data_IF_143437076170
#
_entry.id   IF_143437076170
#
_cell.length_a   1.000
_cell.length_b   1.000
_cell.length_c   1.000
_cell.angle_alpha   90.00
_cell.angle_beta   90.00
_cell.angle_gamma   90.00
#
_symmetry.space_group_name_H-M   'P 1'
#
loop_
_entity.id
_entity.type
_entity.pdbx_description
1 polymer ?
#
# COMPACT_ATOMS: atom_id res chain seq x y z
N UNK A 1 -16.33 29.18 58.19
CA UNK A 1 -16.30 28.65 58.00
C UNK A 1 -15.47 27.94 57.53
N UNK A 2 -14.59 27.04 58.19
CA UNK A 2 -13.16 26.12 58.24
C UNK A 2 -13.76 24.96 57.41
N UNK A 3 -13.36 24.07 56.88
CA UNK A 3 -12.40 23.05 57.10
C UNK A 3 -11.07 22.68 56.12
N UNK A 4 -10.12 22.67 56.43
CA UNK A 4 -8.58 22.11 55.90
C UNK A 4 -8.63 20.24 56.19
N UNK A 5 -8.73 19.85 54.23
CA UNK A 5 -8.61 18.34 54.56
C UNK A 5 -6.93 18.54 54.39
N UNK A 6 -5.65 18.27 55.16
CA UNK A 6 -4.54 17.51 54.47
C UNK A 6 -4.32 16.87 55.79
N UNK A 7 -3.77 15.94 55.41
CA UNK A 7 -3.15 15.21 56.50
C UNK A 7 -2.86 13.48 56.61
N UNK A 8 -3.32 12.59 56.08
CA UNK A 8 -2.86 11.44 55.36
C UNK A 8 -2.31 10.28 54.52
N UNK A 9 -1.74 11.33 53.85
CA UNK A 9 -1.21 10.36 53.11
C UNK A 9 0.59 10.05 53.54
N UNK A 10 1.10 11.15 53.82
CA UNK A 10 2.39 11.83 53.88
C UNK A 10 2.65 10.70 55.04
N UNK A 11 2.03 10.13 56.24
CA UNK A 11 2.48 9.46 57.59
C UNK A 11 2.95 8.00 56.94
N UNK A 12 2.33 7.41 55.70
CA UNK A 12 2.45 6.04 55.32
C UNK A 12 4.34 6.33 54.50
N UNK A 13 3.99 7.03 53.84
CA UNK A 13 6.00 6.84 53.71
C UNK A 13 6.62 7.34 53.99
N UNK A 14 6.59 8.07 55.19
CA UNK A 14 7.78 7.74 56.33
C UNK A 14 8.07 6.61 57.09
N UNK A 15 7.04 5.53 57.60
CA UNK A 15 7.34 4.66 58.30
C UNK A 15 8.08 3.26 57.42
N UNK A 16 7.86 3.27 56.23
CA UNK A 16 8.40 2.71 55.35
C UNK A 16 10.32 2.41 55.14
N UNK A 17 10.88 3.82 55.32
CA UNK A 17 12.08 4.04 55.06
C UNK A 17 12.37 3.45 56.78
N UNK A 18 12.15 3.48 57.57
CA UNK A 18 12.96 3.09 58.87
C UNK A 18 13.53 1.53 59.13
N UNK A 19 13.64 0.90 57.99
CA UNK A 19 13.92 -0.44 58.44
C UNK A 19 14.44 -1.93 56.78
N UNK A 20 16.03 -1.38 57.13
CA UNK A 20 17.22 -2.44 56.84
C UNK A 20 18.33 -1.62 56.50
N UNK A 21 19.05 -1.17 57.43
CA UNK A 21 20.06 -0.92 57.76
C UNK A 21 20.39 -2.47 57.87
N UNK A 22 21.16 -3.45 56.53
CA UNK A 22 22.35 -4.26 56.33
C UNK A 22 22.21 -4.64 54.35
N UNK A 23 21.47 -4.53 53.89
CA UNK A 23 21.59 -4.91 52.53
C UNK A 23 21.06 -4.00 51.02
N UNK A 24 21.67 -2.72 51.65
CA UNK A 24 21.39 -1.81 50.79
C UNK A 24 22.02 -1.53 49.49
N UNK A 25 23.41 -2.36 48.76
CA UNK A 25 23.93 -2.06 47.59
C UNK A 25 22.92 -2.70 46.50
N UNK A 26 22.28 -4.11 46.50
CA UNK A 26 21.70 -4.38 45.51
C UNK A 26 20.47 -4.33 44.71
N UNK A 27 19.61 -3.55 45.67
CA UNK A 27 18.49 -2.98 45.36
C UNK A 27 17.85 -2.01 44.40
N UNK A 28 19.02 -0.60 45.22
CA UNK A 28 19.79 1.00 44.37
C UNK A 28 19.30 0.42 42.94
N UNK A 29 20.07 -0.22 42.01
CA UNK A 29 20.83 -0.58 40.59
C UNK A 29 18.89 -0.73 39.96
N UNK A 30 18.31 -1.77 40.73
CA UNK A 30 17.06 -1.93 40.13
C UNK A 30 15.83 -0.92 40.09
N UNK A 31 15.51 -0.49 41.29
CA UNK A 31 14.84 0.66 40.92
C UNK A 31 15.03 1.93 40.06
N UNK A 32 16.30 2.40 40.14
CA UNK A 32 16.31 3.16 38.54
C UNK A 32 16.22 3.39 37.10
N UNK A 33 16.78 1.23 36.92
CA UNK A 33 16.02 1.25 35.52
C UNK A 33 14.39 1.33 35.74
N UNK A 34 13.60 0.75 36.50
CA UNK A 34 12.72 0.46 36.12
C UNK A 34 11.59 1.97 36.18
N UNK A 35 12.13 2.80 36.64
CA UNK A 35 11.98 4.30 36.70
C UNK A 35 12.12 5.12 35.69
N UNK A 36 13.24 4.57 35.06
CA UNK A 36 13.68 4.92 33.61
C UNK A 36 12.77 4.73 32.66
N UNK A 37 12.72 3.23 32.60
CA UNK A 37 11.77 2.81 31.41
C UNK A 37 10.11 3.49 31.44
N UNK A 38 9.54 3.96 32.84
CA UNK A 38 8.31 4.60 32.63
C UNK A 38 8.01 5.70 31.89
N UNK A 39 9.16 6.77 32.34
CA UNK A 39 9.01 7.91 31.37
C UNK A 39 9.20 8.22 29.92
N UNK A 40 9.50 7.09 29.10
CA UNK A 40 9.81 7.06 27.82
C UNK A 40 7.66 7.31 27.27
N UNK A 41 7.00 7.25 27.90
CA UNK A 41 5.10 6.34 27.18
C UNK A 41 4.47 8.04 26.87
N UNK A 42 5.09 8.94 26.85
CA UNK A 42 3.40 9.78 26.61
C UNK A 42 4.55 10.82 25.50
N UNK A 43 5.09 10.55 24.10
CA UNK A 43 4.79 11.78 23.31
C UNK A 43 3.59 11.63 22.00
N UNK A 44 2.69 12.54 21.73
CA UNK A 44 1.34 12.65 21.18
C UNK A 44 2.22 12.63 20.02
N UNK A 45 1.94 11.58 19.27
CA UNK A 45 2.14 11.36 17.70
C UNK A 45 1.52 12.55 16.93
N UNK A 46 1.93 12.91 16.10
CA UNK A 46 1.49 13.45 15.05
C UNK A 46 0.35 13.49 14.44
N UNK A 47 -1.02 13.90 14.62
CA UNK A 47 -1.80 13.93 13.41
C UNK A 47 -1.60 14.22 12.67
N UNK A 48 -0.94 15.25 12.21
CA UNK A 48 -0.75 15.62 10.42
C UNK A 48 -0.28 14.28 9.63
N UNK A 49 0.28 13.30 9.90
CA UNK A 49 0.72 12.69 8.99
C UNK A 49 -0.10 11.78 8.44
N UNK A 50 -1.14 11.67 8.94
CA UNK A 50 -2.54 10.72 8.38
C UNK A 50 -3.29 11.71 7.10
N UNK A 51 -2.73 12.76 7.43
CA UNK A 51 -3.45 14.02 5.70
C UNK A 51 -2.25 13.56 4.45
N UNK A 52 -1.54 12.73 4.31
CA UNK A 52 -0.75 12.62 3.21
C UNK A 52 -1.34 12.31 2.02
N UNK A 53 -2.50 12.06 2.15
CA UNK A 53 -3.30 11.74 1.03
C UNK A 53 -4.57 12.79 0.58
N UNK A 54 -4.67 13.79 1.55
CA UNK A 54 -5.54 14.98 1.54
C UNK A 54 -4.88 15.77 -0.26
N UNK A 55 -6.07 15.85 -0.56
CA UNK A 55 -6.30 16.31 -1.86
C UNK A 55 -5.71 18.05 -1.40
N UNK A 56 -4.53 18.69 -2.01
CA UNK A 56 -3.93 19.89 -1.46
C UNK A 56 -2.67 20.14 -1.65
N UNK A 57 -1.74 19.47 -1.10
CA UNK A 57 0.05 20.01 -0.76
C UNK A 57 0.76 19.60 -1.66
N UNK A 58 0.60 18.74 -2.74
CA UNK A 58 0.97 18.67 -3.64
C UNK A 58 0.86 18.26 -5.19
N UNK A 59 0.44 19.59 -5.96
CA UNK A 59 -0.30 19.67 -6.69
C UNK A 59 0.70 19.26 -8.38
N UNK A 60 2.18 19.14 -7.63
CA UNK A 60 3.13 18.15 -8.67
C UNK A 60 4.18 16.83 -8.01
N UNK A 61 2.82 16.07 -7.54
CA UNK A 61 3.54 14.81 -7.46
C UNK A 61 3.77 13.56 -8.59
N UNK A 62 4.58 12.65 -8.16
CA UNK A 62 4.48 11.30 -9.11
C UNK A 62 2.97 10.91 -9.44
N UNK A 63 2.09 11.40 -8.40
CA UNK A 63 0.86 10.90 -8.52
C UNK A 63 0.00 11.55 -9.26
N UNK A 64 0.57 12.69 -9.86
CA UNK A 64 -0.50 13.58 -11.02
C UNK A 64 -0.10 12.78 -11.85
N UNK A 65 1.22 12.40 -12.49
CA UNK A 65 1.85 12.03 -13.87
C UNK A 65 1.14 11.06 -13.92
N UNK A 66 1.58 9.46 -12.89
CA UNK A 66 0.43 8.76 -13.66
C UNK A 66 -1.00 8.59 -13.51
N UNK A 67 -1.90 9.18 -12.58
CA UNK A 67 -2.82 9.77 -12.76
C UNK A 67 -3.21 10.31 -14.30
N UNK A 68 -2.52 11.49 -14.88
CA UNK A 68 -2.88 11.99 -16.35
C UNK A 68 -2.56 10.57 -16.80
N UNK A 69 -1.60 10.08 -16.89
CA UNK A 69 -1.75 8.62 -17.86
C UNK A 69 -2.62 7.93 -17.69
N UNK A 70 -3.22 7.63 -16.39
CA UNK A 70 -4.54 6.59 -15.84
C UNK A 70 -5.62 7.37 -16.92
N UNK A 71 -5.61 8.66 -16.62
CA UNK A 71 -6.82 9.19 -16.84
C UNK A 71 -6.97 9.42 -18.59
N UNK A 72 -5.98 9.84 -19.30
CA UNK A 72 -5.69 9.78 -20.56
C UNK A 72 -6.18 7.89 -21.53
N UNK A 73 -5.53 7.04 -20.69
CA UNK A 73 -6.06 5.16 -21.31
C UNK A 73 -6.57 5.71 -21.17
N UNK A 74 -7.99 5.96 -20.11
CA UNK A 74 -9.70 5.65 -19.59
C UNK A 74 -10.25 6.89 -20.89
N UNK A 75 -9.88 8.25 -21.14
CA UNK A 75 -10.74 8.83 -22.19
C UNK A 75 -10.32 8.16 -23.48
N UNK A 76 -8.93 7.43 -23.91
CA UNK A 76 -9.02 6.94 -25.21
C UNK A 76 -9.70 5.82 -25.64
N UNK A 77 -10.00 4.92 -24.49
CA UNK A 77 -10.91 4.01 -24.27
C UNK A 77 -11.92 4.27 -24.53
N UNK A 78 -12.91 5.33 -23.69
CA UNK A 78 -13.99 5.92 -23.97
C UNK A 78 -14.42 6.29 -25.43
N UNK A 79 -13.59 7.04 -25.84
CA UNK A 79 -13.35 7.23 -27.36
C UNK A 79 -13.60 6.38 -28.18
N UNK A 80 -12.89 5.48 -28.59
CA UNK A 80 -13.07 4.23 -29.12
C UNK A 80 -14.18 3.49 -28.85
N UNK A 81 -15.12 3.40 -27.62
CA UNK A 81 -15.97 2.68 -27.61
C UNK A 81 -17.10 3.52 -28.14
N UNK A 82 -17.31 5.07 -28.22
CA UNK A 82 -18.12 6.20 -28.47
C UNK A 82 -17.55 6.11 -30.38
N UNK A 83 -17.17 5.51 -30.94
CA UNK A 83 -16.71 5.40 -32.38
C UNK A 83 -15.84 7.17 -32.75
N UNK A 84 -15.36 7.34 -31.92
CA UNK A 84 -14.83 8.86 -31.59
C UNK A 84 -13.40 9.09 -32.09
N UNK A 85 -12.48 7.81 -32.58
CA UNK A 85 -11.22 6.97 -32.10
C UNK A 85 -10.89 7.13 -34.02
N UNK A 86 -10.38 7.77 -34.50
CA UNK A 86 -9.90 8.04 -36.05
C UNK A 86 -8.50 7.92 -35.60
N UNK A 87 -7.24 7.04 -36.16
CA UNK A 87 -6.08 6.96 -36.71
C UNK A 87 -5.64 6.80 -34.85
N UNK A 88 -6.29 5.96 -34.13
CA UNK A 88 -5.57 6.18 -32.74
C UNK A 88 -5.45 7.46 -31.71
N UNK A 89 -6.24 8.89 -32.32
CA UNK A 89 -6.46 9.70 -31.60
C UNK A 89 -8.09 10.06 -31.76
N UNK A 90 -8.14 10.72 -30.25
CA UNK A 90 -9.72 11.01 -30.20
C UNK A 90 -9.93 12.15 -31.13
N UNK A 91 -11.08 11.97 -31.38
CA UNK A 91 -11.32 13.54 -32.60
C UNK A 91 -12.48 13.73 -32.20
N UNK A 92 -12.97 15.11 -30.85
CA UNK A 92 -13.98 15.44 -30.96
C UNK A 92 -14.04 16.96 -31.29
N UNK A 93 -15.27 17.19 -32.00
CA UNK A 93 -14.97 18.27 -32.84
C UNK A 93 -16.29 19.17 -32.51
N UNK A 94 -17.14 18.85 -32.04
CA UNK A 94 -18.46 19.21 -31.62
C UNK A 94 -19.31 18.75 -30.61
N UNK A 95 -20.51 19.63 -30.00
CA UNK A 95 -20.91 19.22 -28.50
C UNK A 95 -21.96 17.85 -29.10
N UNK A 96 -22.01 17.49 -30.06
CA UNK A 96 -22.22 16.00 -29.99
C UNK A 96 -21.57 14.94 -29.95
N UNK A 97 -20.89 15.10 -30.46
CA UNK A 97 -19.46 14.58 -30.15
C UNK A 97 -18.91 14.25 -28.53
N UNK A 98 -19.13 15.43 -28.03
CA UNK A 98 -19.11 15.63 -26.26
C UNK A 98 -20.21 14.99 -25.82
N UNK A 99 -21.21 15.33 -26.55
CA UNK A 99 -22.43 14.05 -25.41
C UNK A 99 -22.19 12.84 -25.67
N UNK A 100 -21.79 12.39 -27.12
CA UNK A 100 -21.22 10.57 -27.51
C UNK A 100 -20.43 10.19 -26.50
N UNK A 101 -19.13 11.16 -26.29
CA UNK A 101 -18.33 10.76 -24.93
C UNK A 101 -19.07 10.57 -23.81
N UNK A 102 -19.76 11.65 -23.45
CA UNK A 102 -20.01 11.33 -21.65
C UNK A 102 -21.51 9.99 -22.12
N UNK A 103 -21.93 10.13 -23.26
CA UNK A 103 -22.80 8.85 -22.96
C UNK A 103 -22.18 7.64 -22.71
N UNK A 104 -21.07 7.68 -23.45
CA UNK A 104 -20.60 6.29 -23.71
C UNK A 104 -19.93 6.12 -22.13
N UNK A 105 -19.43 6.72 -21.43
CA UNK A 105 -18.55 7.38 -20.23
C UNK A 105 -19.86 6.89 -19.47
N UNK A 106 -20.61 7.26 -19.21
CA UNK A 106 -22.16 7.17 -18.18
C UNK A 106 -22.16 5.67 -18.48
N UNK A 107 -22.17 5.26 -19.30
CA UNK A 107 -22.76 3.83 -19.59
C UNK A 107 -21.78 3.02 -18.84
N UNK A 108 -20.12 3.07 -19.61
CA UNK A 108 -18.80 2.31 -18.65
C UNK A 108 -19.18 2.31 -17.00
N UNK A 109 -19.51 3.20 -16.59
CA UNK A 109 -19.32 3.68 -15.15
C UNK A 109 -20.82 3.01 -14.60
N UNK A 110 -22.17 2.92 -15.21
CA UNK A 110 -23.07 2.09 -14.79
C UNK A 110 -22.74 0.65 -14.79
N UNK A 111 -22.08 -0.04 -15.86
CA UNK A 111 -21.88 -1.48 -16.13
C UNK A 111 -21.19 -1.81 -14.86
N UNK A 112 -20.01 -0.71 -14.36
CA UNK A 112 -18.86 -0.88 -13.56
C UNK A 112 -19.71 -0.97 -11.87
N UNK A 113 -20.81 -0.25 -11.71
CA UNK A 113 -21.70 0.23 -10.75
C UNK A 113 -22.24 -0.88 -10.29
N UNK A 114 -23.19 -1.54 -11.31
CA UNK A 114 -24.06 -2.45 -11.32
C UNK A 114 -22.92 -3.79 -10.83
N UNK A 115 -22.03 -4.09 -11.37
CA UNK A 115 -21.42 -5.34 -11.24
C UNK A 115 -20.75 -5.08 -9.50
N UNK A 116 -20.54 -3.82 -9.08
CA UNK A 116 -20.00 -3.56 -7.75
C UNK A 116 -21.49 -3.24 -7.10
N UNK A 117 -22.39 -3.15 -7.05
CA UNK A 117 -23.53 -3.18 -6.74
C UNK A 117 -24.00 -4.97 -6.15
N UNK A 118 -24.27 -5.85 -7.37
CA UNK A 118 -24.27 -7.01 -7.42
C UNK A 118 -23.11 -8.14 -6.90
N UNK A 119 -22.05 -7.46 -6.48
CA UNK A 119 -20.88 -8.06 -5.64
C UNK A 119 -21.36 -8.05 -3.92
N UNK A 120 -22.05 -6.56 -3.93
CA UNK A 120 -22.88 -6.34 -2.37
C UNK A 120 -23.38 -7.14 -2.09
N UNK A 121 -24.71 -7.38 -2.73
CA UNK A 121 -25.75 -7.89 -2.98
C UNK A 121 -25.14 -9.85 -2.67
N UNK A 122 -24.24 -10.06 -3.73
CA UNK A 122 -24.25 -11.90 -3.52
C UNK A 122 -23.25 -11.93 -2.04
N UNK A 123 -22.81 -11.24 -1.49
CA UNK A 123 -21.90 -10.96 -0.39
C UNK A 123 -22.86 -10.68 0.77
N UNK A 124 -24.10 -9.99 1.15
CA UNK A 124 -24.91 -10.31 1.96
C UNK A 124 -25.95 -11.13 1.83
N UNK A 125 -25.88 -12.28 0.71
CA UNK A 125 -26.82 -13.08 0.53
C UNK A 125 -25.82 -14.13 1.18
N UNK A 126 -24.99 -14.63 0.50
CA UNK A 126 -24.27 -15.76 0.95
C UNK A 126 -23.74 -16.11 2.25
N UNK A 127 -24.42 -15.35 2.71
CA UNK A 127 -24.26 -15.23 4.79
C UNK A 127 -22.58 -15.76 5.46
N UNK A 128 -21.93 -15.96 4.95
CA UNK A 128 -20.30 -16.20 5.23
C UNK A 128 -20.32 -14.98 6.30
N UNK A 129 -19.49 -15.22 7.50
CA UNK A 129 -19.79 -14.61 8.80
C UNK A 129 -19.16 -13.54 8.26
N UNK A 130 -19.72 -11.90 8.23
CA UNK A 130 -18.93 -10.57 8.13
C UNK A 130 -18.68 -10.49 9.42
N UNK A 131 -18.49 -11.18 10.40
CA UNK A 131 -17.84 -10.97 11.94
C UNK A 131 -16.60 -11.75 11.96
N UNK A 132 -16.08 -12.67 11.31
CA UNK A 132 -15.09 -13.30 11.62
C UNK A 132 -14.06 -13.16 10.81
N UNK A 133 -13.84 -11.77 9.92
CA UNK A 133 -13.14 -11.62 8.79
C UNK A 133 -12.90 -10.03 8.59
N UNK A 134 -14.06 -9.66 9.25
CA UNK A 134 -13.82 -7.90 8.69
C UNK A 134 -13.46 -7.09 10.19
N UNK A 135 -12.45 -7.50 10.43
CA UNK A 135 -11.20 -6.81 11.34
C UNK A 135 -10.59 -5.52 10.84
N UNK A 136 -10.49 -5.68 9.27
CA UNK A 136 -9.42 -4.97 8.17
C UNK A 136 -10.98 -4.68 7.31
N UNK A 137 -10.53 -2.94 7.09
CA UNK A 137 -11.55 -2.69 6.28
C UNK A 137 -10.23 -2.93 4.75
N UNK A 138 -9.13 -3.26 4.71
CA UNK A 138 -8.91 -4.05 3.39
C UNK A 138 -9.13 -5.04 2.94
N UNK A 139 -9.82 -5.98 3.87
CA UNK A 139 -10.46 -7.16 3.32
C UNK A 139 -11.72 -7.25 3.05
N UNK A 140 -12.31 -6.54 3.20
CA UNK A 140 -14.04 -6.36 2.65
C UNK A 140 -13.84 -5.88 1.26
N UNK A 141 -12.99 -4.76 0.64
CA UNK A 141 -12.49 -4.12 -0.58
C UNK A 141 -12.02 -5.92 -0.93
N UNK A 142 -10.96 -5.85 -0.63
CA UNK A 142 -10.14 -7.15 -0.65
C UNK A 142 -11.36 -8.47 -1.26
N UNK A 143 -11.99 -8.96 -0.11
CA UNK A 143 -12.81 -10.03 -0.84
C UNK A 143 -13.90 -9.40 -1.56
N UNK A 144 -14.14 -8.24 -1.91
CA UNK A 144 -15.36 -8.22 -2.65
C UNK A 144 -14.33 -8.19 -4.36
N UNK A 145 -13.09 -7.55 -4.46
CA UNK A 145 -12.26 -7.67 -5.08
C UNK A 145 -11.83 -9.27 -5.72
N UNK A 146 -11.97 -9.71 -4.38
CA UNK A 146 -11.42 -11.58 -4.46
C UNK A 146 -13.13 -12.38 -5.43
N UNK A 147 -13.96 -11.98 -4.80
CA UNK A 147 -15.23 -12.60 -5.58
C UNK A 147 -15.62 -12.07 -6.63
N UNK A 148 -15.37 -10.83 -6.43
CA UNK A 148 -16.05 -10.06 -8.05
C UNK A 148 -14.67 -9.83 -9.11
N UNK A 149 -13.49 -10.60 -9.31
CA UNK A 149 -12.85 -10.79 -10.02
C UNK A 149 -12.51 -9.78 -11.27
N UNK A 150 -13.53 -8.93 -11.65
CA UNK A 150 -13.33 -7.85 -12.59
C UNK A 150 -13.80 -6.25 -11.81
N UNK A 151 -14.76 -6.05 -11.06
CA UNK A 151 -15.60 -5.19 -10.89
C UNK A 151 -15.46 -4.19 -10.00
N UNK A 152 -15.01 -4.24 -8.52
CA UNK A 152 -14.29 -3.57 -7.65
C UNK A 152 -12.91 -2.75 -8.06
N UNK A 153 -12.45 -3.66 -9.31
CA UNK A 153 -10.89 -3.63 -9.18
C UNK A 153 -11.12 -2.30 -10.63
N UNK A 154 -12.27 -2.54 -11.64
CA UNK A 154 -12.58 -1.69 -12.41
C UNK A 154 -12.96 -0.41 -12.03
N UNK A 155 -13.96 -0.24 -11.03
CA UNK A 155 -14.14 1.01 -10.28
C UNK A 155 -13.10 1.87 -9.61
N UNK A 156 -11.91 1.14 -9.29
CA UNK A 156 -10.78 1.67 -8.36
C UNK A 156 -9.99 2.33 -9.70
N UNK A 157 -9.82 1.57 -10.75
CA UNK A 157 -9.11 2.25 -12.02
C UNK A 157 -9.79 3.55 -12.99
N UNK A 158 -10.91 3.27 -12.65
CA UNK A 158 -11.79 4.51 -12.96
C UNK A 158 -11.83 5.89 -11.99
N UNK A 159 -11.55 5.49 -10.91
CA UNK A 159 -12.01 6.21 -9.44
C UNK A 159 -10.22 6.83 -9.53
N UNK A 160 -9.41 5.96 -10.11
CA UNK A 160 -7.81 6.51 -9.69
C UNK A 160 -7.64 7.37 -10.63
N UNK A 161 -8.08 7.15 -12.30
CA UNK A 161 -8.24 8.13 -13.56
C UNK A 161 -8.54 9.64 -12.84
N UNK A 162 -9.59 9.42 -12.20
CA UNK A 162 -10.51 10.73 -12.22
C UNK A 162 -9.87 11.30 -10.45
N UNK A 163 -8.67 10.57 -10.28
CA UNK A 163 -8.11 10.72 -9.15
C UNK A 163 -9.20 11.64 -7.74
N UNK A 164 -9.80 10.23 -7.61
CA UNK A 164 -10.41 9.87 -6.78
C UNK A 164 -9.62 9.36 -5.69
N UNK A 165 -9.82 9.57 -4.09
CA UNK A 165 -8.27 8.86 -2.96
C UNK A 165 -8.84 7.71 -2.49
N UNK A 166 -8.03 6.64 -2.51
CA UNK A 166 -8.56 5.30 -2.19
C UNK A 166 -9.10 5.22 -0.40
N UNK A 167 -8.75 5.92 -0.18
CA UNK A 167 -9.40 6.21 1.33
C UNK A 167 -10.74 6.31 1.51
N UNK A 168 -11.48 7.37 0.55
CA UNK A 168 -12.75 6.99 0.30
C UNK A 168 -13.25 5.94 0.17
N UNK A 169 -12.92 4.73 -0.07
CA UNK A 169 -13.22 3.63 -0.32
C UNK A 169 -12.87 2.65 1.25
N UNK A 170 -11.73 3.43 1.66
CA UNK A 170 -11.35 2.97 3.18
C UNK A 170 -11.66 3.28 4.45
N UNK A 171 -12.69 4.28 4.40
CA UNK A 171 -13.33 5.20 5.65
C UNK A 171 -14.48 5.54 5.66
N UNK A 172 -15.63 4.00 5.45
CA UNK A 172 -17.12 3.97 5.02
C UNK A 172 -17.20 2.96 6.42
N UNK A 173 -17.82 3.50 6.93
CA UNK A 173 -17.96 2.97 8.40
C UNK A 173 -19.02 1.72 8.32
N UNK A 174 -18.64 0.25 8.78
CA UNK A 174 -19.23 -0.75 7.90
C UNK A 174 -20.49 -1.13 8.89
N UNK A 175 -20.60 -0.31 9.97
CA UNK A 175 -21.90 -0.24 10.83
C UNK A 175 -22.98 0.09 9.99
N UNK A 176 -23.06 0.70 9.24
CA UNK A 176 -24.03 1.79 8.38
C UNK A 176 -24.37 0.90 6.98
N UNK A 177 -23.90 0.43 6.24
CA UNK A 177 -23.81 -0.50 4.89
C UNK A 177 -24.18 -1.92 5.35
N UNK A 178 -23.65 -2.13 6.37
CA UNK A 178 -24.44 -3.51 6.77
C UNK A 178 -25.65 -3.70 7.47
N UNK A 179 -25.73 -2.56 8.44
CA UNK A 179 -27.39 -1.96 9.02
C UNK A 179 -28.55 -1.87 7.48
N UNK A 180 -28.09 -1.91 6.52
CA UNK A 180 -29.17 -1.45 5.10
C UNK A 180 -28.93 -2.37 4.17
N UNK A 181 -30.80 -2.92 4.03
CA UNK A 181 -30.61 -4.61 3.14
C UNK A 181 -30.28 -3.46 2.03
N UNK A 182 -29.32 -4.95 1.40
CA UNK A 182 -28.85 -4.90 -0.20
C UNK A 182 -30.26 -3.67 -1.13
N UNK A 183 -31.11 -4.35 -1.12
CA UNK A 183 -32.23 -3.86 -1.96
C UNK A 183 -32.24 -2.53 -1.78
N UNK A 184 -32.58 -1.87 -0.75
CA UNK A 184 -32.33 -0.38 -0.41
C UNK A 184 -31.50 0.01 -0.70
N UNK A 185 -30.06 -0.15 -0.66
CA UNK A 185 -28.89 0.50 -1.01
C UNK A 185 -29.04 0.52 -2.68
N UNK A 186 -29.60 -0.65 -3.28
CA UNK A 186 -29.76 -0.48 -4.87
C UNK A 186 -30.58 0.20 -5.27
N UNK A 187 -31.91 0.53 -4.36
CA UNK A 187 -32.66 1.61 -4.73
C UNK A 187 -32.45 3.32 -4.65
N UNK A 188 -31.31 3.33 -3.55
CA UNK A 188 -30.58 4.25 -3.39
C UNK A 188 -29.88 4.99 -4.68
N UNK A 189 -28.92 3.74 -4.92
CA UNK A 189 -28.22 4.26 -6.36
C UNK A 189 -28.51 4.58 -7.50
N UNK A 190 -29.51 3.92 -7.75
CA UNK A 190 -30.24 3.92 -9.11
C UNK A 190 -31.41 5.07 -9.38
N UNK A 191 -31.84 5.44 -7.82
CA UNK A 191 -32.48 6.70 -7.85
C UNK A 191 -31.21 8.10 -8.01
N UNK A 192 -30.38 7.95 -7.34
CA UNK A 192 -29.20 9.35 -7.36
C UNK A 192 -29.10 8.97 -8.50
N UNK A 193 -28.46 8.21 -9.41
CA UNK A 193 -27.99 8.07 -10.64
C UNK A 193 -29.04 8.64 -11.60
N UNK A 194 -29.98 8.33 -11.27
CA UNK A 194 -31.23 8.99 -12.13
C UNK A 194 -31.83 10.04 -12.52
N UNK A 195 -31.32 10.96 -11.46
CA UNK A 195 -31.24 12.65 -11.16
C UNK A 195 -29.79 13.00 -11.58
N UNK A 196 -28.90 12.82 -11.62
CA UNK A 196 -27.63 13.14 -12.38
C UNK A 196 -27.80 13.07 -13.41
N UNK A 197 -27.77 12.05 -14.16
CA UNK A 197 -28.27 11.65 -15.72
C UNK A 197 -29.05 12.63 -15.83
N UNK A 198 -30.30 13.38 -15.67
CA UNK A 198 -31.31 14.18 -16.13
C UNK A 198 -30.17 15.71 -16.12
N UNK A 199 -29.65 15.92 -14.76
CA UNK A 199 -29.05 16.62 -14.91
C UNK A 199 -28.01 16.86 -16.01
N UNK A 200 -27.12 15.78 -16.36
CA UNK A 200 -26.07 15.84 -17.19
C UNK A 200 -26.76 15.92 -19.20
N UNK A 201 -27.89 15.37 -18.88
CA UNK A 201 -28.51 15.13 -20.14
C UNK A 201 -29.15 16.70 -20.22
N UNK A 202 -29.37 17.61 -19.40
CA UNK A 202 -29.90 18.52 -19.64
C UNK A 202 -29.06 19.97 -19.28
N UNK A 203 -27.59 19.71 -19.12
CA UNK A 203 -26.30 20.45 -19.60
C UNK A 203 -25.87 20.24 -20.64
N UNK A 204 -25.32 21.47 -21.32
CA UNK A 204 -24.85 21.14 -22.87
C UNK A 204 -23.00 21.15 -22.41
N UNK A 205 -22.06 20.35 -23.13
CA UNK A 205 -21.06 20.05 -22.62
C UNK A 205 -20.20 20.12 -24.08
N UNK A 206 -19.45 21.12 -23.78
CA UNK A 206 -18.53 22.01 -25.01
C UNK A 206 -17.09 21.73 -24.52
N UNK A 207 -16.82 21.28 -24.28
CA UNK A 207 -15.02 21.05 -23.62
C UNK A 207 -14.87 19.87 -23.04
N UNK A 208 -13.30 18.95 -22.76
CA UNK A 208 -12.86 18.21 -22.58
C UNK A 208 -12.87 18.31 -20.41
N UNK A 209 -12.69 19.46 -19.87
CA UNK A 209 -12.73 19.28 -18.68
C UNK A 209 -13.93 19.40 -18.10
N UNK A 210 -15.49 19.59 -18.76
CA UNK A 210 -16.87 19.87 -18.31
C UNK A 210 -17.18 18.25 -18.62
N UNK A 211 -16.81 17.47 -19.56
CA UNK A 211 -17.29 15.75 -19.79
C UNK A 211 -16.23 14.91 -18.87
N UNK A 212 -15.30 15.57 -18.23
CA UNK A 212 -14.80 14.44 -17.20
C UNK A 212 -15.18 15.11 -15.64
N UNK A 213 -16.07 16.07 -15.64
CA UNK A 213 -16.22 16.63 -14.60
C UNK A 213 -17.47 16.38 -14.34
N UNK A 214 -18.32 15.98 -15.43
CA UNK A 214 -19.70 15.12 -15.59
C UNK A 214 -19.45 13.59 -15.00
N UNK A 215 -18.42 12.94 -15.91
CA UNK A 215 -17.96 11.84 -15.29
C UNK A 215 -18.13 11.49 -14.37
N UNK A 216 -16.81 12.14 -13.17
CA UNK A 216 -15.98 12.19 -12.02
C UNK A 216 -17.46 12.26 -10.81
N UNK A 217 -18.56 13.65 -11.36
CA UNK A 217 -19.46 13.77 -10.37
C UNK A 217 -20.38 12.44 -10.52
N UNK A 218 -20.67 11.37 -12.18
CA UNK A 218 -21.78 10.75 -12.27
C UNK A 218 -20.81 9.24 -11.17
N UNK A 219 -19.50 9.03 -11.01
CA UNK A 219 -19.37 7.76 -10.36
C UNK A 219 -18.96 7.97 -9.03
N UNK A 220 -18.62 9.53 -8.72
CA UNK A 220 -19.21 9.82 -7.22
C UNK A 220 -20.24 9.13 -6.11
N UNK A 221 -21.12 8.56 -7.02
CA UNK A 221 -23.20 7.85 -6.80
C UNK A 221 -22.41 6.82 -6.26
N UNK A 222 -21.87 5.80 -6.79
CA UNK A 222 -21.38 4.70 -6.62
C UNK A 222 -20.70 4.65 -5.99
N UNK A 223 -19.72 5.17 -5.56
CA UNK A 223 -18.44 5.23 -4.44
C UNK A 223 -19.31 4.93 -3.12
N UNK A 224 -18.99 3.97 -2.03
CA UNK A 224 -19.37 3.54 -1.03
C UNK A 224 -19.73 4.77 0.10
N UNK A 225 -18.96 5.60 0.58
CA UNK A 225 -19.16 6.98 1.24
C UNK A 225 -20.61 7.44 0.88
N UNK A 226 -20.46 8.07 -0.48
CA UNK A 226 -22.07 8.69 -1.24
C UNK A 226 -23.47 8.26 -1.03
N UNK A 227 -22.73 6.86 -0.78
CA UNK A 227 -24.10 5.83 -0.47
C UNK A 227 -24.20 5.85 0.82
N UNK A 228 -23.47 5.71 1.90
CA UNK A 228 -23.42 6.16 3.16
C UNK A 228 -24.37 7.15 3.97
N UNK A 229 -23.53 8.42 2.86
CA UNK A 229 -24.75 9.57 3.29
C UNK A 229 -25.40 9.82 2.81
N UNK A 230 -25.84 9.57 1.72
CA UNK A 230 -27.41 9.03 1.22
C UNK A 230 -28.65 8.68 2.06
N UNK A 231 -27.69 7.23 2.57
CA UNK A 231 -28.46 6.36 3.19
C UNK A 231 -28.80 7.13 5.24
N UNK A 232 -27.17 7.47 5.66
CA UNK A 232 -27.99 8.97 6.66
C UNK A 232 -28.48 9.41 6.50
N UNK A 233 -28.57 10.42 5.20
CA UNK A 233 -29.87 11.78 4.62
C UNK A 233 -31.36 10.84 4.66
N UNK A 234 -31.58 9.64 4.33
CA UNK A 234 -32.76 9.19 4.01
C UNK A 234 -32.98 8.55 5.79
N UNK A 235 -32.15 8.02 6.64
CA UNK A 235 -32.84 7.73 7.63
C UNK A 235 -32.67 9.18 8.69
N UNK A 236 -31.97 9.92 8.81
CA UNK A 236 -32.48 11.38 9.01
C UNK A 236 -33.73 12.07 8.60
N UNK A 237 -33.94 12.35 7.61
CA UNK A 237 -35.26 12.37 6.97
C UNK A 237 -36.56 12.22 7.24
N UNK A 238 -36.34 10.95 7.19
CA UNK A 238 -37.38 9.88 7.99
C UNK A 238 -38.16 10.35 9.06
N UNK A 239 -36.71 10.46 10.38
CA UNK A 239 -37.27 11.22 11.75
C UNK A 239 -37.68 12.39 11.33
N UNK A 240 -37.33 13.50 10.35
CA UNK A 240 -37.79 14.62 10.41
C UNK A 240 -39.02 14.63 9.31
N UNK A 241 -39.98 14.02 9.27
CA UNK A 241 -41.05 15.29 8.65
C UNK A 241 -41.63 16.31 9.40
N UNK A 242 -40.53 17.51 8.54
CA UNK A 242 -41.96 18.43 8.39
C UNK A 242 -40.28 19.54 6.83
N UNK A 243 -40.65 19.51 5.82
CA UNK A 243 -40.27 21.19 5.19
C UNK A 243 -38.80 21.33 4.40
N UNK A 244 -38.28 19.78 3.98
CA UNK A 244 -37.80 20.04 2.07
C UNK A 244 -37.01 18.52 2.13
N UNK A 245 -38.00 18.01 2.09
CA UNK A 245 -37.30 16.53 1.39
C UNK A 245 -36.36 16.29 0.80
N UNK A 246 -35.24 15.85 1.02
CA UNK A 246 -34.40 15.08 -0.92
C UNK A 246 -33.50 15.91 -1.34
N UNK A 247 -33.24 16.99 -0.93
CA UNK A 247 -31.58 17.68 -1.37
C UNK A 247 -30.24 16.97 -1.34
N UNK A 248 -29.70 16.17 -1.74
CA UNK A 248 -28.87 15.36 -1.63
C UNK A 248 -27.83 16.25 -1.80
N UNK A 249 -26.18 16.50 -0.88
CA UNK A 249 -25.06 17.54 -0.69
C UNK A 249 -24.40 17.11 -1.72
N UNK A 250 -24.23 16.13 -3.15
CA UNK A 250 -23.94 15.91 -4.10
C UNK A 250 -24.09 16.48 -5.10
N UNK A 251 -24.69 17.75 -5.29
CA UNK A 251 -24.77 18.66 -6.55
C UNK A 251 -23.93 19.28 -7.70
N UNK A 252 -24.54 19.22 -8.69
CA UNK A 252 -23.86 19.59 -9.98
C UNK A 252 -23.91 21.33 -9.59
N UNK A 253 -22.95 21.95 -9.32
CA UNK A 253 -22.88 23.01 -9.11
C UNK A 253 -22.56 23.77 -10.33
N UNK A 254 -23.51 24.41 -11.32
CA UNK A 254 -23.12 24.76 -12.56
C UNK A 254 -22.10 26.13 -11.98
N UNK A 255 -20.78 25.95 -12.10
CA UNK A 255 -19.44 26.90 -12.43
C UNK A 255 -19.67 27.56 -13.77
N UNK A 256 -20.65 28.83 -13.57
CA UNK A 256 -20.64 29.46 -14.91
C UNK A 256 -19.18 30.55 -14.60
N UNK A 257 -18.60 30.13 -14.66
CA UNK A 257 -17.17 31.27 -14.24
C UNK A 257 -16.21 30.67 -15.01
N UNK A 258 -15.46 31.62 -15.90
CA UNK A 258 -14.36 31.12 -16.81
C UNK A 258 -13.36 30.95 -15.55
N UNK A 259 -12.69 29.99 -15.89
CA UNK A 259 -11.26 29.10 -15.03
C UNK A 259 -10.34 30.41 -15.59
N UNK A 260 -10.20 31.88 -15.29
CA UNK A 260 -8.83 32.49 -16.04
C UNK A 260 -7.48 32.08 -15.94
N UNK A 261 -7.29 31.47 -17.10
CA UNK A 261 -5.64 31.15 -17.09
C UNK A 261 -4.53 32.04 -17.38
N UNK A 262 -4.42 32.54 -16.43
CA UNK A 262 -3.25 33.66 -16.39
C UNK A 262 -2.36 33.58 -15.82
N UNK A 263 -2.05 32.43 -14.62
CA UNK A 263 -0.95 32.23 -13.94
C UNK A 263 -0.02 31.40 -14.74
N UNK A 264 1.13 32.37 -15.23
CA UNK A 264 2.39 31.61 -16.03
C UNK A 264 3.21 30.94 -14.67
N UNK A 265 3.30 29.57 -15.00
CA UNK A 265 3.58 28.11 -14.13
C UNK A 265 5.38 28.90 -14.24
N UNK A 266 5.97 29.11 -13.21
CA UNK A 266 7.22 29.14 -12.94
C UNK A 266 7.87 28.07 -13.21
N UNK A 267 8.31 27.48 -14.30
CA UNK A 267 8.87 26.44 -15.13
C UNK A 267 10.80 25.63 -14.71
N UNK A 268 10.98 27.12 -13.77
CA UNK A 268 12.74 27.35 -13.93
C UNK A 268 13.38 26.77 -12.88
N UNK A 269 13.23 25.88 -12.12
CA UNK A 269 14.11 25.38 -10.89
C UNK A 269 13.18 24.37 -10.45
N UNK A 270 13.43 22.91 -11.50
CA UNK A 270 13.39 21.45 -10.82
C UNK A 270 14.73 21.29 -10.32
N UNK A 271 14.27 21.25 -8.61
CA UNK A 271 14.77 21.00 -7.46
C UNK A 271 15.20 19.31 -8.22
N UNK A 272 15.97 18.79 -8.62
CA UNK A 272 15.99 17.04 -8.66
C UNK A 272 16.46 16.74 -6.69
N UNK A 273 15.28 16.81 -5.94
CA UNK A 273 15.29 15.80 -5.22
C UNK A 273 15.30 14.83 -5.24
N UNK A 274 16.75 13.82 -5.03
CA UNK A 274 16.89 12.69 -4.59
C UNK A 274 15.62 11.86 -4.36
N UNK A 275 15.02 11.04 -5.40
CA UNK A 275 13.83 10.51 -4.31
C UNK A 275 14.13 9.84 -2.89
N UNK A 276 13.31 10.09 -2.25
CA UNK A 276 13.02 9.43 -1.04
C UNK A 276 13.26 7.84 -1.18
N UNK A 277 14.25 7.23 -0.59
CA UNK A 277 13.84 5.89 -0.31
C UNK A 277 12.94 5.32 0.48
N UNK A 278 11.69 4.49 -0.05
CA UNK A 278 10.78 4.07 1.11
C UNK A 278 10.03 3.07 -0.05
N UNK A 279 9.23 2.37 0.95
CA UNK A 279 8.65 1.31 0.16
C UNK A 279 7.82 1.73 -0.76
N UNK A 280 7.10 2.95 -0.88
CA UNK A 280 6.21 3.79 -1.89
C UNK A 280 7.23 3.60 -2.76
N UNK A 281 8.28 3.84 -2.84
CA UNK A 281 9.46 4.09 -4.33
C UNK A 281 9.12 2.62 -5.07
N UNK A 282 8.87 1.89 -4.61
CA UNK A 282 9.80 0.44 -4.59
C UNK A 282 8.25 -0.40 -5.45
N UNK A 283 7.45 0.08 -4.77
CA UNK A 283 5.40 -0.54 -4.70
C UNK A 283 5.23 -0.41 -5.46
N UNK A 284 5.06 -1.17 -6.86
CA UNK A 284 4.10 -0.94 -8.31
C UNK A 284 2.91 -1.89 -8.06
N UNK A 285 2.47 -2.03 -6.84
CA UNK A 285 1.21 -3.30 -6.68
C UNK A 285 0.09 -2.04 -6.41
N UNK A 286 0.22 -0.39 -6.11
CA UNK A 286 -1.01 0.01 -5.66
C UNK A 286 -1.29 -0.40 -4.32
N UNK A 287 -0.86 -1.18 -3.48
CA UNK A 287 -1.47 -1.46 -2.12
C UNK A 287 -0.43 -1.35 -1.49
N UNK A 288 -0.72 -0.17 -0.48
CA UNK A 288 0.49 0.45 0.75
C UNK A 288 1.00 -1.00 1.14
N UNK A 289 2.07 -0.69 1.48
CA UNK A 289 3.05 -1.85 2.65
C UNK A 289 3.04 -1.57 3.68
N UNK A 290 2.45 -2.14 4.53
CA UNK A 290 2.27 -1.58 6.21
C UNK A 290 3.29 -2.26 6.75
N UNK A 291 3.47 -1.83 8.09
CA UNK A 291 4.40 -2.09 9.07
C UNK A 291 4.82 -3.89 9.20
N UNK A 292 3.54 -4.03 9.23
CA UNK A 292 3.76 -6.23 9.24
C UNK A 292 3.93 -6.70 8.14
N UNK A 293 3.75 -6.32 6.92
CA UNK A 293 3.99 -6.76 5.74
C UNK A 293 5.66 -6.39 5.18
N UNK A 294 5.73 -5.19 6.10
CA UNK A 294 6.80 -4.71 5.34
C UNK A 294 8.28 -5.64 6.49
N UNK A 295 7.87 -5.99 7.24
CA UNK A 295 8.47 -7.07 8.46
C UNK A 295 8.48 -8.14 7.85
N UNK A 296 7.13 -8.90 7.56
CA UNK A 296 7.02 -9.61 6.66
C UNK A 296 7.85 -9.99 5.77
N UNK A 297 7.88 -9.13 4.85
CA UNK A 297 8.89 -9.04 3.43
C UNK A 297 10.24 -9.20 4.09
N UNK A 298 10.80 -8.51 5.13
CA UNK A 298 12.22 -8.75 5.48
C UNK A 298 12.71 -10.08 6.39
N UNK A 299 11.59 -10.44 7.13
CA UNK A 299 11.50 -11.53 7.70
C UNK A 299 12.05 -13.08 6.11
N UNK A 300 11.24 -12.62 5.19
CA UNK A 300 11.34 -13.46 4.09
C UNK A 300 13.02 -13.03 3.16
N UNK A 301 13.24 -12.34 3.27
CA UNK A 301 14.57 -11.95 2.69
C UNK A 301 15.75 -12.20 3.74
N UNK A 302 15.29 -12.98 4.75
CA UNK A 302 15.98 -13.89 5.72
C UNK A 302 17.05 -12.54 6.87
N UNK A 303 16.41 -11.56 7.19
CA UNK A 303 16.96 -10.39 7.94
C UNK A 303 17.07 -11.31 9.53
N UNK A 304 17.64 -11.37 10.48
CA UNK A 304 17.34 -11.70 11.77
C UNK A 304 16.68 -11.08 12.79
N UNK A 305 16.09 -11.24 13.55
CA UNK A 305 15.68 -10.63 14.58
C UNK A 305 14.92 -9.45 14.53
N UNK A 306 15.74 -8.16 15.13
CA UNK A 306 15.83 -6.82 15.47
C UNK A 306 15.75 -6.28 14.21
N UNK A 307 16.93 -6.42 12.98
CA UNK A 307 17.00 -6.46 11.82
C UNK A 307 15.88 -6.26 10.78
N UNK A 308 14.74 -7.02 10.58
CA UNK A 308 13.72 -6.96 10.22
C UNK A 308 12.38 -5.76 10.90
N UNK A 309 12.80 -4.59 10.92
CA UNK A 309 12.16 -3.55 11.50
C UNK A 309 11.38 -2.99 11.00
N UNK A 310 10.67 -3.46 9.55
CA UNK A 310 9.97 -2.52 8.64
C UNK A 310 10.05 -2.09 8.15
N UNK A 311 11.93 -0.87 8.16
CA UNK A 311 12.24 -0.36 7.55
C UNK A 311 12.78 -0.54 5.96
N UNK A 312 12.49 0.38 5.34
CA UNK A 312 13.04 1.13 3.73
C UNK A 312 14.54 1.09 3.75
N UNK A 313 15.31 0.60 3.92
CA UNK A 313 16.85 1.01 4.19
C UNK A 313 17.82 0.79 3.00
N UNK A 314 19.22 1.38 2.86
CA UNK A 314 20.02 0.56 1.74
C UNK A 314 20.10 -1.08 1.79
N UNK A 315 20.11 -1.92 2.91
CA UNK A 315 19.93 -3.28 3.40
C UNK A 315 18.79 -4.14 2.92
N UNK A 316 18.17 -3.63 3.19
CA UNK A 316 16.44 -3.80 2.61
C UNK A 316 16.79 -3.75 1.16
N UNK A 317 17.04 -2.46 0.81
CA UNK A 317 17.02 -2.56 -0.64
C UNK A 317 18.03 -3.77 -1.36
N UNK A 318 19.11 -3.92 -1.21
CA UNK A 318 20.01 -4.76 -1.60
C UNK A 318 19.42 -6.16 -1.30
N UNK A 319 19.03 -6.41 -0.21
CA UNK A 319 18.18 -7.77 -0.12
C UNK A 319 17.00 -8.38 -1.41
N UNK A 320 16.44 -6.92 -1.60
CA UNK A 320 15.58 -7.05 -2.84
C UNK A 320 15.57 -7.07 -4.02
N UNK A 321 16.77 -6.53 -4.24
CA UNK A 321 17.73 -6.81 -5.42
C UNK A 321 18.13 -8.23 -5.66
N UNK A 322 18.49 -8.75 -4.69
CA UNK A 322 18.53 -10.33 -4.80
C UNK A 322 17.75 -10.99 -5.32
N UNK A 323 16.72 -10.68 -4.24
CA UNK A 323 15.51 -11.43 -4.62
C UNK A 323 15.16 -11.32 -5.79
N UNK A 324 14.83 -10.52 -6.59
CA UNK A 324 14.91 -10.29 -7.93
C UNK A 324 15.35 -10.67 -8.81
N UNK A 325 17.01 -11.00 -8.72
CA UNK A 325 17.65 -11.62 -9.47
C UNK A 325 17.72 -13.12 -9.40
N UNK A 326 17.22 -13.56 -8.33
CA UNK A 326 17.24 -15.20 -7.50
C UNK A 326 15.89 -15.73 -8.20
N UNK A 327 14.22 -14.63 -8.27
CA UNK A 327 13.26 -15.10 -8.78
C UNK A 327 13.98 -15.26 -10.15
N UNK A 328 14.08 -14.26 -11.42
CA UNK A 328 14.53 -14.20 -12.74
C UNK A 328 15.28 -15.41 -12.92
N UNK A 329 16.46 -15.71 -11.82
CA UNK A 329 17.24 -16.82 -12.03
C UNK A 329 18.40 -16.84 -12.70
N UNK A 330 19.00 -15.34 -12.28
CA UNK A 330 20.37 -14.71 -13.02
C UNK A 330 21.27 -14.89 -12.13
N UNK A 331 21.54 -16.01 -11.33
CA UNK A 331 22.59 -16.03 -10.69
C UNK A 331 24.10 -15.91 -10.72
N UNK A 332 24.35 -15.37 -11.80
CA UNK A 332 25.65 -15.46 -12.12
C UNK A 332 26.04 -13.36 -12.55
N UNK A 333 24.26 -12.82 -12.46
CA UNK A 333 24.71 -11.23 -13.08
C UNK A 333 25.46 -10.52 -12.53
N UNK A 334 26.46 -10.09 -12.96
CA UNK A 334 27.32 -9.10 -12.46
C UNK A 334 26.60 -7.57 -12.23
N UNK A 335 25.55 -7.44 -12.92
CA UNK A 335 24.71 -6.00 -12.63
C UNK A 335 23.55 -6.13 -11.56
N UNK A 336 23.97 -7.34 -10.58
CA UNK A 336 22.67 -7.37 -9.96
C UNK A 336 22.36 -6.81 -8.71
N UNK A 337 23.16 -5.42 -8.58
CA UNK A 337 23.13 -4.25 -7.26
C UNK A 337 22.82 -3.28 -8.24
N UNK A 338 22.40 -3.18 -9.64
CA UNK A 338 22.14 -2.49 -10.39
C UNK A 338 20.38 -2.39 -10.61
N UNK A 339 20.45 -3.61 -10.15
CA UNK A 339 18.61 -4.03 -10.73
C UNK A 339 18.10 -3.11 -10.09
N UNK A 340 17.08 -2.81 -11.22
CA UNK A 340 15.95 -1.78 -10.12
C UNK A 340 15.34 -2.81 -9.82
N UNK A 341 14.82 -2.39 -8.00
CA UNK A 341 13.33 -3.27 -7.54
C UNK A 341 12.12 -2.66 -7.79
N UNK A 342 11.50 -3.38 -8.24
CA UNK A 342 10.01 -3.30 -8.65
C UNK A 342 8.74 -4.39 -8.06
N UNK A 343 7.87 -4.17 -6.77
CA UNK A 343 7.49 -5.27 -6.18
C UNK A 343 5.74 -4.93 -6.97
N UNK A 344 5.67 -5.91 -7.60
CA UNK A 344 3.98 -6.42 -8.01
C UNK A 344 3.60 -7.14 -6.76
N UNK A 345 1.80 -7.22 -7.07
CA UNK A 345 1.72 -8.03 -5.89
C UNK A 345 1.56 -9.42 -6.27
N UNK A 346 2.47 -9.91 -7.02
CA UNK A 346 2.81 -11.21 -6.82
C UNK A 346 3.91 -11.65 -5.91
N UNK A 347 4.95 -10.50 -6.25
CA UNK A 347 6.13 -10.36 -5.52
C UNK A 347 6.08 -10.18 -3.97
N UNK A 348 5.45 -9.51 -3.66
CA UNK A 348 4.34 -9.38 -2.28
C UNK A 348 3.82 -10.56 -1.92
N UNK A 349 2.95 -11.18 -2.40
CA UNK A 349 2.47 -12.73 -1.88
C UNK A 349 3.38 -13.50 -1.88
N UNK A 350 5.15 -13.66 -2.77
CA UNK A 350 5.81 -14.66 -2.70
C UNK A 350 6.50 -14.21 -1.41
N UNK A 351 6.72 -12.70 -0.92
CA UNK A 351 7.58 -12.33 -0.13
C UNK A 351 6.82 -13.26 1.48
N UNK A 352 5.77 -12.33 1.67
CA UNK A 352 4.87 -13.00 2.36
C UNK A 352 4.65 -14.40 2.57
N UNK A 353 4.67 -14.97 1.92
CA UNK A 353 3.80 -16.14 2.06
C UNK A 353 5.38 -17.46 2.78
N UNK A 354 6.51 -16.93 2.46
CA UNK A 354 7.63 -17.62 2.19
C UNK A 354 8.39 -16.54 3.12
N UNK A 355 7.60 -16.82 4.79
CA UNK A 355 8.11 -15.81 6.19
C UNK A 355 9.63 -16.53 6.70
N UNK A 356 10.06 -18.13 6.66
CA UNK A 356 10.74 -19.20 6.89
C UNK A 356 11.91 -18.97 5.93
N UNK A 357 13.22 -18.41 7.43
CA UNK A 357 14.51 -19.38 6.47
C UNK A 357 14.78 -20.17 7.42
N UNK A 358 14.84 -21.55 6.20
CA UNK A 358 15.18 -22.48 6.70
C UNK A 358 16.81 -22.83 6.81
N UNK A 359 17.10 -23.68 6.98
CA UNK A 359 18.46 -24.23 6.93
C UNK A 359 19.67 -23.50 6.74
N UNK A 360 19.45 -22.57 7.88
CA UNK A 360 20.64 -21.37 8.11
C UNK A 360 20.77 -20.22 6.98
N UNK A 361 19.72 -20.56 6.17
CA UNK A 361 19.87 -19.41 4.86
C UNK A 361 20.14 -18.15 5.79
N UNK A 362 20.72 -17.20 4.94
CA UNK A 362 21.17 -15.82 5.48
C UNK A 362 20.57 -15.01 4.40
N UNK A 363 20.32 -15.02 3.65
CA UNK A 363 19.50 -14.41 2.56
C UNK A 363 18.60 -15.58 1.53
N UNK A 364 17.84 -14.93 0.65
CA UNK A 364 16.58 -14.90 0.06
C UNK A 364 17.34 -16.26 -1.33
N UNK A 365 18.60 -15.90 -1.62
CA UNK A 365 19.45 -16.31 -3.05
C UNK A 365 19.98 -17.93 -2.27
N UNK A 366 20.99 -18.03 -0.99
CA UNK A 366 21.26 -19.21 -0.17
C UNK A 366 19.80 -20.18 -0.02
N UNK A 367 18.37 -19.22 0.29
CA UNK A 367 16.92 -20.44 0.16
C UNK A 367 16.92 -21.14 -0.81
N UNK A 368 16.76 -20.07 -2.06
CA UNK A 368 16.29 -20.52 -3.15
C UNK A 368 17.63 -22.29 -3.65
N UNK A 369 19.17 -21.81 -3.38
CA UNK A 369 20.37 -22.43 -3.78
C UNK A 369 20.07 -23.84 -3.23
N UNK A 370 19.66 -23.86 -1.91
CA UNK A 370 19.41 -24.79 -0.80
C UNK A 370 18.63 -26.16 -1.95
N UNK A 371 17.63 -25.61 -2.55
CA UNK A 371 17.14 -26.65 -2.68
C UNK A 371 17.17 -26.99 -4.74
N UNK A 372 18.75 -26.97 -4.88
CA UNK A 372 19.07 -27.45 -6.05
C UNK A 372 20.11 -28.40 -5.31
N UNK A 373 20.42 -29.10 -4.52
CA UNK A 373 22.08 -29.10 -4.72
C UNK A 373 23.33 -28.77 -4.07
N UNK A 374 22.99 -27.72 -4.20
CA UNK A 374 23.92 -26.32 -4.41
C UNK A 374 25.12 -26.93 -3.26
N UNK A 375 24.57 -27.54 -2.36
CA UNK A 375 25.46 -27.29 -0.99
C UNK A 375 26.90 -28.61 -1.12
N UNK A 376 26.69 -29.75 -1.74
CA UNK A 376 27.56 -30.60 -2.78
C UNK A 376 28.34 -29.65 -3.45
N UNK A 377 27.49 -28.69 -4.44
CA UNK A 377 28.90 -28.00 -5.37
C UNK A 377 29.11 -27.00 -4.71
N UNK A 378 29.18 -26.46 -3.51
CA UNK A 378 30.50 -25.38 -3.00
C UNK A 378 31.05 -25.95 -2.14
N UNK A 379 30.65 -27.59 -1.64
CA UNK A 379 31.60 -28.42 -0.94
C UNK A 379 32.60 -28.65 -1.97
N UNK A 380 32.70 -29.44 -2.84
CA UNK A 380 33.65 -29.81 -3.83
C UNK A 380 34.06 -28.53 -4.34
N UNK A 381 33.90 -27.36 -4.79
CA UNK A 381 34.77 -25.99 -4.72
C UNK A 381 35.27 -25.47 -3.61
N UNK A 382 34.62 -25.43 -2.75
CA UNK A 382 35.64 -25.32 -1.19
C UNK A 382 37.01 -26.37 -0.82
N UNK A 383 36.39 -27.41 -0.87
CA UNK A 383 37.14 -28.26 -1.06
C UNK A 383 38.39 -28.23 -2.08
N UNK A 384 38.51 -28.32 -3.40
CA UNK A 384 39.85 -28.11 -4.07
C UNK A 384 40.49 -27.05 -4.02
N UNK A 385 39.88 -25.72 -3.35
CA UNK A 385 40.48 -24.31 -2.98
C UNK A 385 41.44 -24.54 -1.60
N UNK A 386 40.83 -25.16 -0.67
CA UNK A 386 41.20 -25.29 0.78
C UNK A 386 41.75 -26.53 1.18
N UNK A 387 41.28 -27.37 0.41
CA UNK A 387 41.90 -29.20 0.80
C UNK A 387 41.04 -29.36 2.46
N UNK A 388 41.67 -29.73 3.46
CA UNK A 388 41.18 -30.57 4.07
C UNK A 388 40.19 -29.65 5.23
N UNK A 389 40.50 -28.24 4.93
CA UNK A 389 39.48 -27.46 6.04
C UNK A 389 38.33 -27.46 5.63
N UNK A 390 37.98 -28.26 4.39
CA UNK A 390 36.16 -28.60 4.26
C UNK A 390 36.44 -29.60 4.58
N UNK A 391 35.30 -30.44 5.85
CA UNK A 391 34.56 -31.09 6.02
C UNK A 391 34.07 -31.70 5.29
N UNK A 392 33.82 -33.20 5.38
CA UNK A 392 32.34 -33.71 4.23
C UNK A 392 31.00 -33.71 4.44
N UNK A 393 31.03 -33.58 6.07
CA UNK A 393 30.02 -33.22 6.97
C UNK A 393 29.51 -31.91 7.25
N UNK A 394 30.28 -30.96 6.65
CA UNK A 394 30.09 -29.22 7.01
C UNK A 394 28.78 -29.02 6.56
N UNK A 395 27.93 -28.18 7.55
CA UNK A 395 27.19 -27.40 7.08
C UNK A 395 27.12 -26.21 6.71
N UNK A 396 26.14 -25.55 5.96
CA UNK A 396 26.29 -23.94 5.46
C UNK A 396 27.28 -23.45 6.25
N UNK A 397 26.78 -22.94 7.67
CA UNK A 397 27.61 -22.34 8.68
C UNK A 397 29.21 -22.74 9.02
N UNK A 398 28.73 -23.81 8.80
CA UNK A 398 30.78 -24.10 8.95
C UNK A 398 31.85 -24.10 7.64
N UNK A 399 30.64 -23.75 6.75
CA UNK A 399 31.42 -23.60 5.28
C UNK A 399 31.21 -21.83 5.01
N UNK A 400 31.21 -20.56 6.14
CA UNK A 400 30.74 -19.92 5.86
C UNK A 400 31.90 -18.59 5.94
N UNK A 401 32.80 -18.91 6.75
CA UNK A 401 34.26 -18.36 7.05
C UNK A 401 35.17 -18.82 5.51
N UNK A 402 35.04 -19.57 4.96
CA UNK A 402 35.43 -19.97 4.05
C UNK A 402 35.16 -19.49 2.73
N UNK A 403 33.86 -19.00 2.81
CA UNK A 403 33.29 -18.39 1.55
C UNK A 403 33.46 -16.90 1.44
N UNK A 404 33.47 -16.18 3.00
CA UNK A 404 33.99 -15.18 3.50
C UNK A 404 35.41 -15.07 3.08
N UNK A 405 36.66 -15.74 3.00
CA UNK A 405 38.00 -15.71 2.81
C UNK A 405 38.41 -15.64 1.35
N UNK A 406 37.39 -16.65 0.73
CA UNK A 406 37.68 -16.45 -0.77
C UNK A 406 36.79 -15.19 -1.50
N UNK A 407 35.81 -14.56 -0.89
CA UNK A 407 35.36 -13.43 -0.86
C UNK A 407 36.24 -12.45 -1.08
N UNK A 408 37.26 -12.30 -0.01
CA UNK A 408 38.13 -11.61 -0.12
C UNK A 408 39.40 -11.47 -0.32
N UNK A 409 40.11 -12.83 -1.04
CA UNK A 409 40.78 -12.61 -1.60
C UNK A 409 40.46 -12.60 -3.20
N UNK A 410 39.53 -12.90 -3.55
CA UNK A 410 38.53 -12.07 -4.62
C UNK A 410 38.36 -10.99 -4.56
N UNK A 411 38.60 -9.84 -3.97
CA UNK A 411 38.33 -8.56 -3.80
C UNK A 411 36.87 -8.63 -3.60
N UNK A 412 35.68 -9.32 -3.18
CA UNK A 412 33.93 -9.18 -3.60
C UNK A 412 33.35 -8.07 -2.61
N UNK A 413 32.81 -7.46 -3.03
CA UNK A 413 32.17 -6.51 -2.11
C UNK A 413 31.25 -7.25 -1.29
N UNK A 414 31.44 -6.86 0.22
CA UNK A 414 29.98 -7.53 1.07
C UNK A 414 28.99 -6.74 1.26
N UNK A 415 28.85 -5.41 0.28
CA UNK A 415 27.66 -4.69 0.32
C UNK A 415 27.65 -4.05 1.22
N UNK A 416 25.90 -3.17 1.77
CA UNK A 416 26.01 -2.17 2.54
C UNK A 416 26.35 -2.83 3.65
N UNK A 417 27.20 -1.68 5.14
CA UNK A 417 27.23 -2.30 6.03
C UNK A 417 27.57 -3.12 6.19
N UNK A 418 28.09 -4.31 5.12
CA UNK A 418 29.00 -5.51 5.39
C UNK A 418 27.51 -6.74 5.23
N UNK A 419 26.42 -6.47 4.56
CA UNK A 419 24.92 -7.23 5.53
C UNK A 419 25.78 -8.65 4.56
N UNK A 420 26.18 -8.49 3.66
CA UNK A 420 26.41 -9.78 2.87
C UNK A 420 27.29 -10.78 3.68
N UNK A 421 28.25 -10.16 4.67
CA UNK A 421 29.58 -10.94 4.98
C UNK A 421 29.28 -12.87 5.56
N UNK A 422 30.15 -13.02 5.01
CA UNK A 422 30.07 -14.24 4.93
C UNK A 422 28.73 -15.08 4.46
N UNK A 423 27.85 -14.64 3.56
CA UNK A 423 26.91 -14.83 2.79
C UNK A 423 27.48 -14.73 1.08
N UNK A 424 26.38 -15.70 0.40
CA UNK A 424 26.55 -16.38 -0.78
C UNK A 424 25.65 -15.11 -1.10
N UNK A 425 26.62 -14.49 -2.80
CA UNK A 425 26.18 -13.32 -3.00
C UNK A 425 26.11 -14.19 -4.82
N UNK A 426 25.29 -13.25 -5.79
CA UNK A 426 25.66 -13.20 -7.35
C UNK A 426 27.35 -13.31 -7.71
N UNK A 427 27.94 -12.12 -6.97
CA UNK A 427 28.95 -11.77 -7.52
C UNK A 427 29.97 -13.23 -6.87
N UNK A 428 29.58 -13.85 -5.86
CA UNK A 428 30.08 -15.10 -5.40
C UNK A 428 30.08 -16.51 -6.31
N UNK A 429 29.17 -16.73 -6.79
CA UNK A 429 28.46 -17.45 -7.52
C UNK A 429 29.67 -17.60 -8.70
N UNK A 430 29.36 -16.20 -9.75
CA UNK A 430 29.97 -15.81 -10.99
C UNK A 430 31.28 -16.00 -10.60
N UNK A 431 32.38 -15.63 -9.30
CA UNK A 431 33.65 -15.54 -9.49
C UNK A 431 34.26 -16.95 -9.25
N UNK A 432 33.31 -17.86 -8.34
CA UNK A 432 33.52 -19.77 -8.34
C UNK A 432 33.30 -20.25 -9.29
N UNK A 433 32.63 -19.91 -10.50
CA UNK A 433 32.24 -20.78 -11.53
C UNK A 433 31.67 -22.40 -10.99
N UNK A 434 30.78 -21.91 -9.75
CA UNK A 434 29.67 -22.73 -9.37
C UNK A 434 28.38 -22.59 -10.34
N UNK A 435 27.83 -23.78 -10.84
CA UNK A 435 27.11 -23.79 -11.98
C UNK A 435 27.73 -23.29 -13.24
N UNK A 436 28.44 -23.87 -14.00
CA UNK A 436 28.87 -23.85 -15.40
C UNK A 436 28.98 -25.34 -15.93
N UNK A 437 27.60 -25.16 -16.09
CA UNK A 437 26.98 -26.18 -17.05
C UNK A 437 26.63 -25.79 -18.29
#
# INVERSE_FOLDING_TARGET
MFVSFHGSAWRWCQAMCAISSHTAHRYRSICAVMFCLAVLGCMPEDGFRHYAGAVGPDLYSRQTVANTALLDAYTSNICTQAGLAAGGHCIISTTADWKNFVDMGLYDIDQRCDTFLDGLYYKAKTGDSILAQISDTGNFTASVLDATSSSAASIKIVAAAFGLVENTFRNTNKTLLEALDATTVKSIVFRRQQQIKQQIYSTTIWNKPQALHALRTYLRVCMPFAIEMEANAVLTTAQWTEGDVGKSPIVFREQTGPLGGDATVDVGRGRNRTPVKSWESVNTSGIPIDLPTAQAIQNALCFAGSQADGKYGDQTEAGLKLFEVTVARQYKSKEWRQASVKLDLSDIGKLRDNQTCEQGARNYLERALFKEGFLVSLKGFLKSKYGDAVKDTATLDDLRELVQKFKDEKGIDSGPNGMFKNQITPDFVAASGIFSS
#
